data_IF_344871085799
#
_entry.id   IF_344871085799
#
_cell.length_a   1.000
_cell.length_b   1.000
_cell.length_c   1.000
_cell.angle_alpha   90.00
_cell.angle_beta   90.00
_cell.angle_gamma   90.00
#
_symmetry.space_group_name_H-M   'P 1'
#
loop_
_entity.id
_entity.type
_entity.pdbx_description
1 polymer ?
#
# COMPACT_ATOMS: atom_id res chain seq x y z
N UNK A 1 46.09 -21.59 38.46
CA UNK A 1 46.30 -20.47 37.68
C UNK A 1 46.84 -19.27 37.72
N UNK A 2 47.90 -18.79 36.62
CA UNK A 2 48.62 -17.97 36.70
C UNK A 2 47.73 -16.41 36.61
N UNK A 3 47.98 -16.27 37.42
CA UNK A 3 47.39 -14.55 37.93
C UNK A 3 48.66 -13.48 36.74
N UNK A 4 47.79 -12.93 36.04
CA UNK A 4 48.95 -11.77 35.18
C UNK A 4 48.95 -10.67 35.11
N UNK A 5 49.91 -10.89 36.65
CA UNK A 5 50.16 -9.42 37.18
C UNK A 5 52.19 -9.56 37.26
N UNK A 6 52.34 -10.41 36.38
CA UNK A 6 53.76 -10.10 36.18
C UNK A 6 53.95 -8.88 34.69
N UNK A 7 53.28 -8.23 34.48
CA UNK A 7 54.08 -7.27 33.58
C UNK A 7 53.05 -6.00 33.89
N UNK A 8 54.42 -5.08 33.62
CA UNK A 8 54.08 -3.68 34.86
C UNK A 8 53.08 -2.33 33.68
N UNK A 9 53.62 -3.20 32.25
CA UNK A 9 52.26 -2.37 31.41
C UNK A 9 51.08 -2.96 31.58
N UNK A 10 50.91 -4.14 31.63
CA UNK A 10 49.28 -4.87 31.62
C UNK A 10 48.26 -4.88 33.05
N UNK A 11 49.51 -4.29 34.38
CA UNK A 11 48.85 -3.59 35.25
C UNK A 11 48.30 -2.43 35.10
N UNK A 12 49.52 -1.55 34.61
CA UNK A 12 48.57 -0.36 34.44
C UNK A 12 47.38 -0.07 33.45
N UNK A 13 47.61 -1.12 32.10
CA UNK A 13 46.54 -0.71 31.39
C UNK A 13 44.74 -1.44 31.87
N UNK A 14 44.93 -2.39 32.96
CA UNK A 14 44.01 -3.06 33.60
C UNK A 14 43.66 -1.64 34.89
N UNK A 15 44.36 -1.62 35.77
CA UNK A 15 44.11 -0.18 36.72
C UNK A 15 43.47 0.90 35.89
N UNK A 16 43.61 1.33 34.42
CA UNK A 16 43.06 2.71 33.98
C UNK A 16 41.51 1.71 33.30
N UNK A 17 41.42 0.71 33.10
CA UNK A 17 40.38 -0.16 32.10
C UNK A 17 39.38 0.17 33.24
N UNK A 18 39.75 -0.18 34.82
CA UNK A 18 38.99 -0.38 36.05
C UNK A 18 38.61 1.20 36.43
N UNK A 19 39.59 2.05 36.52
CA UNK A 19 39.01 3.40 36.62
C UNK A 19 37.89 4.02 36.00
N UNK A 20 38.18 3.86 34.62
CA UNK A 20 37.60 4.19 33.38
C UNK A 20 35.88 3.62 33.47
N UNK A 21 36.10 2.24 34.02
CA UNK A 21 34.45 1.50 34.30
C UNK A 21 34.12 2.11 35.30
N UNK A 22 34.97 2.60 36.54
CA UNK A 22 34.33 2.68 37.43
C UNK A 22 33.39 3.91 37.18
N UNK A 23 34.08 5.14 36.16
CA UNK A 23 33.54 6.57 36.23
C UNK A 23 32.40 6.11 35.52
N UNK A 24 32.11 5.33 34.39
CA UNK A 24 31.27 5.02 33.63
C UNK A 24 30.24 4.58 34.70
N UNK A 25 30.03 3.97 35.36
CA UNK A 25 29.32 3.68 36.16
C UNK A 25 28.12 4.22 37.26
N UNK A 26 29.23 5.55 37.57
CA UNK A 26 29.03 7.09 38.62
C UNK A 26 28.47 7.55 37.45
N UNK A 27 28.49 8.20 36.28
CA UNK A 27 27.59 8.85 35.29
C UNK A 27 26.36 8.20 35.14
N UNK A 28 26.32 6.94 35.23
CA UNK A 28 25.15 5.90 34.77
C UNK A 28 23.64 5.93 35.78
N UNK A 29 24.61 6.25 37.23
CA UNK A 29 23.77 6.15 38.33
C UNK A 29 22.98 7.34 38.65
N UNK A 30 24.36 8.35 38.26
CA UNK A 30 23.62 9.75 38.25
C UNK A 30 23.09 10.26 37.30
N UNK A 31 22.73 9.62 36.19
CA UNK A 31 22.18 9.98 34.84
C UNK A 31 20.28 9.17 35.14
N UNK A 32 20.11 8.17 36.14
CA UNK A 32 19.43 7.62 36.37
C UNK A 32 17.73 8.43 36.55
N UNK A 33 17.12 9.05 35.88
CA UNK A 33 16.49 9.51 36.26
C UNK A 33 14.96 10.44 35.31
N UNK A 34 14.00 9.49 34.81
CA UNK A 34 12.69 10.03 34.41
C UNK A 34 12.03 8.40 33.17
N UNK A 35 11.19 7.93 34.41
CA UNK A 35 9.85 7.54 33.43
C UNK A 35 9.04 8.18 32.80
N UNK A 36 8.57 8.51 31.50
CA UNK A 36 7.60 9.08 30.68
C UNK A 36 6.58 8.26 30.94
N UNK A 37 5.38 8.56 31.14
CA UNK A 37 3.99 8.27 31.02
C UNK A 37 3.25 7.33 30.34
N UNK A 38 2.50 7.04 30.18
CA UNK A 38 1.54 6.38 29.04
C UNK A 38 0.13 7.36 29.56
N UNK A 39 -0.64 7.69 27.97
CA UNK A 39 -1.78 8.89 28.01
C UNK A 39 -2.52 8.01 27.57
N UNK A 40 -4.09 8.13 27.77
CA UNK A 40 -5.37 7.18 27.85
C UNK A 40 -6.10 7.76 26.96
N UNK A 41 -6.88 6.79 26.44
CA UNK A 41 -7.96 6.74 25.36
C UNK A 41 -8.87 8.41 25.40
N UNK A 42 -9.69 8.42 24.41
CA UNK A 42 -10.94 8.82 24.30
C UNK A 42 -11.56 8.59 22.75
N UNK A 43 -12.56 7.82 23.78
CA UNK A 43 -13.94 7.43 22.60
C UNK A 43 -15.06 9.09 22.60
N UNK A 44 -16.07 8.52 21.72
CA UNK A 44 -17.13 9.34 21.70
C UNK A 44 -17.96 8.84 20.02
N UNK A 45 -18.85 7.55 19.96
CA UNK A 45 -19.13 7.55 19.21
C UNK A 45 -20.06 8.75 18.56
N UNK A 46 -21.22 8.17 17.11
CA UNK A 46 -22.30 8.59 16.86
C UNK A 46 -22.32 9.73 16.02
N UNK A 47 -22.49 9.94 14.47
CA UNK A 47 -23.52 10.26 13.95
C UNK A 47 -24.29 10.37 12.42
N UNK A 48 -24.24 9.96 11.98
CA UNK A 48 -24.39 9.18 10.25
C UNK A 48 -25.12 11.11 9.90
N UNK A 49 -25.04 11.29 8.32
CA UNK A 49 -25.63 12.18 7.95
C UNK A 49 -26.65 11.89 6.94
N UNK A 50 -27.99 12.50 7.83
CA UNK A 50 -29.53 12.49 6.68
C UNK A 50 -29.16 13.39 5.75
N UNK A 51 -29.34 13.71 4.13
CA UNK A 51 -29.54 14.51 3.25
C UNK A 51 -31.13 14.50 2.93
N UNK A 52 -31.03 15.98 2.96
CA UNK A 52 -32.44 16.30 2.06
C UNK A 52 -32.19 17.18 1.02
N UNK A 53 -32.59 15.88 0.01
CA UNK A 53 -32.36 17.29 -1.56
C UNK A 53 -34.21 17.44 -1.48
N UNK A 54 -34.22 18.47 -1.72
CA UNK A 54 -35.34 19.63 -1.62
C UNK A 54 -35.27 19.96 -3.29
N UNK A 55 -36.20 19.04 -3.92
CA UNK A 55 -37.01 19.84 -5.12
C UNK A 55 -37.92 20.69 -5.31
N UNK A 56 -37.36 21.79 -5.75
CA UNK A 56 -38.43 22.80 -5.15
C UNK A 56 -39.23 22.99 -6.63
N UNK A 57 -40.73 23.01 -6.30
CA UNK A 57 -41.35 22.70 -7.77
C UNK A 57 -42.72 22.00 -7.87
N UNK A 58 -43.49 22.03 -6.90
CA UNK A 58 -44.77 21.38 -7.00
C UNK A 58 -45.91 22.74 -6.75
N UNK A 59 -46.12 23.06 -7.93
CA UNK A 59 -47.08 23.89 -8.21
C UNK A 59 -49.07 23.57 -7.16
N UNK A 60 -49.60 24.14 -6.24
CA UNK A 60 -50.26 23.49 -5.35
C UNK A 60 -51.55 23.50 -6.18
N UNK A 61 -52.01 21.83 -6.38
CA UNK A 61 -53.11 21.22 -7.21
C UNK A 61 -54.62 22.13 -6.40
N UNK A 62 -55.30 22.28 -7.02
CA UNK A 62 -56.54 23.42 -6.66
C UNK A 62 -57.47 22.26 -6.11
N UNK A 63 -58.17 22.59 -5.19
CA UNK A 63 -58.98 21.91 -4.51
C UNK A 63 -59.86 21.19 -5.38
N UNK A 64 -60.08 19.63 -4.42
CA UNK A 64 -60.17 18.56 -5.63
C UNK A 64 -61.96 18.40 -5.42
N UNK A 65 -62.51 18.89 -6.49
CA UNK A 65 -63.96 18.84 -6.52
C UNK A 65 -64.41 18.09 -7.48
N UNK A 66 -65.06 16.37 -6.46
CA UNK A 66 -65.71 15.54 -6.73
C UNK A 66 -66.29 15.62 -8.28
N UNK A 67 -66.93 16.79 -8.46
CA UNK A 67 -68.15 16.75 -9.31
C UNK A 67 -67.58 16.13 -10.69
N UNK A 68 -68.41 15.51 -11.89
CA UNK A 68 -67.48 15.21 -12.99
C UNK A 68 -68.03 16.80 -13.77
N UNK A 69 -66.35 16.86 -14.60
CA UNK A 69 -66.52 18.28 -15.83
C UNK A 69 -66.59 17.33 -17.05
N UNK A 70 -67.59 17.85 -17.36
CA UNK A 70 -68.15 17.47 -18.62
C UNK A 70 -67.06 17.73 -19.92
N UNK A 71 -67.21 19.33 -19.71
CA UNK A 71 -66.18 20.35 -20.52
C UNK A 71 -64.72 19.50 -20.79
N UNK A 72 -64.22 19.21 -19.54
CA UNK A 72 -62.61 18.70 -19.52
C UNK A 72 -62.55 17.12 -20.29
N UNK A 73 -63.57 16.56 -19.97
CA UNK A 73 -63.86 15.03 -20.33
C UNK A 73 -64.07 15.17 -22.29
N UNK A 74 -64.88 16.20 -22.32
CA UNK A 74 -64.93 16.05 -23.55
C UNK A 74 -63.64 16.83 -24.66
N UNK A 75 -62.56 17.44 -23.93
CA UNK A 75 -61.36 17.75 -24.33
C UNK A 75 -60.08 16.74 -24.43
N UNK A 76 -60.92 15.53 -23.58
CA UNK A 76 -60.21 13.91 -23.39
C UNK A 76 -59.96 13.35 -24.20
N UNK A 77 -61.35 13.25 -24.62
CA UNK A 77 -61.66 12.21 -26.05
C UNK A 77 -61.44 12.15 -26.98
N UNK A 78 -61.04 13.57 -27.62
CA UNK A 78 -60.14 13.35 -29.12
C UNK A 78 -58.52 13.52 -28.69
N UNK A 79 -57.96 12.94 -27.86
CA UNK A 79 -56.39 12.98 -27.22
C UNK A 79 -56.12 11.52 -28.19
N UNK A 80 -55.40 11.63 -29.50
CA UNK A 80 -54.54 10.97 -29.90
C UNK A 80 -53.32 10.49 -29.24
N UNK A 81 -52.46 9.71 -28.78
CA UNK A 81 -51.91 9.05 -28.51
C UNK A 81 -50.44 10.03 -30.04
N UNK A 82 -49.38 10.62 -29.68
CA UNK A 82 -48.76 11.12 -31.06
C UNK A 82 -47.08 10.64 -30.20
N UNK A 83 -47.20 9.74 -29.49
CA UNK A 83 -46.05 9.30 -29.48
C UNK A 83 -44.80 8.49 -30.10
N UNK A 84 -43.98 8.46 -29.96
CA UNK A 84 -43.20 7.07 -31.89
C UNK A 84 -43.13 5.78 -30.69
N UNK A 85 -43.68 5.63 -29.52
CA UNK A 85 -43.39 4.38 -29.47
C UNK A 85 -44.16 3.24 -29.39
N UNK A 86 -44.14 1.81 -29.04
CA UNK A 86 -44.24 0.96 -29.19
C UNK A 86 -46.08 0.95 -28.49
N UNK A 87 -47.06 0.42 -29.00
CA UNK A 87 -48.43 0.50 -29.05
C UNK A 87 -48.50 -0.61 -27.51
N UNK A 88 -48.83 -0.34 -26.38
CA UNK A 88 -48.91 -1.49 -25.41
C UNK A 88 -50.24 -1.82 -25.04
N UNK A 89 -51.20 -1.63 -26.06
CA UNK A 89 -52.78 -2.06 -26.10
C UNK A 89 -52.80 -2.57 -27.11
N UNK A 90 -52.04 -2.74 -28.14
CA UNK A 90 -52.11 -3.92 -29.58
C UNK A 90 -51.76 -5.41 -28.49
N UNK A 91 -52.07 -6.42 -29.22
CA UNK A 91 -51.81 -7.59 -28.86
C UNK A 91 -50.62 -7.91 -30.08
N UNK A 92 -49.14 -8.04 -29.54
CA UNK A 92 -48.37 -7.91 -30.55
C UNK A 92 -48.35 -9.43 -31.44
N UNK A 93 -48.17 -9.61 -32.62
CA UNK A 93 -48.23 -11.20 -33.14
C UNK A 93 -46.98 -11.29 -32.70
N UNK A 94 -46.58 -12.59 -32.45
CA UNK A 94 -45.21 -13.23 -32.69
C UNK A 94 -44.13 -12.64 -33.41
N UNK A 95 -43.21 -11.99 -33.61
CA UNK A 95 -41.79 -11.76 -33.77
C UNK A 95 -41.73 -13.25 -34.39
N UNK A 96 -41.49 -13.05 -35.96
CA UNK A 96 -41.10 -14.47 -36.72
C UNK A 96 -39.42 -14.08 -36.02
N UNK A 97 -39.18 -15.25 -35.94
CA UNK A 97 -37.42 -15.06 -35.72
C UNK A 97 -36.87 -15.22 -36.77
N UNK A 98 -35.70 -14.17 -36.61
CA UNK A 98 -34.65 -13.92 -38.03
C UNK A 98 -34.23 -15.14 -38.48
N UNK A 99 -34.63 -15.20 -40.17
CA UNK A 99 -34.19 -16.39 -40.51
C UNK A 99 -32.73 -16.52 -40.92
N UNK A 100 -31.74 -14.96 -40.67
CA UNK A 100 -30.64 -15.28 -40.81
C UNK A 100 -29.11 -15.96 -39.96
N UNK A 101 -28.78 -16.19 -40.40
CA UNK A 101 -27.52 -16.86 -39.34
C UNK A 101 -27.04 -15.46 -38.63
N UNK A 102 -27.15 -15.34 -37.27
CA UNK A 102 -26.85 -14.39 -36.39
C UNK A 102 -25.20 -15.06 -36.28
N UNK A 103 -24.77 -14.32 -36.96
CA UNK A 103 -22.92 -14.56 -36.63
C UNK A 103 -22.98 -13.70 -34.92
N UNK A 104 -22.97 -14.29 -34.05
CA UNK A 104 -22.83 -13.98 -32.86
C UNK A 104 -20.59 -13.77 -32.90
N UNK A 105 -20.98 -12.75 -33.32
CA UNK A 105 -19.37 -12.43 -32.70
C UNK A 105 -19.52 -12.43 -31.18
N UNK A 106 -18.63 -13.68 -30.62
CA UNK A 106 -18.30 -13.30 -29.52
C UNK A 106 -17.10 -12.44 -29.25
N UNK A 107 -17.85 -11.10 -28.35
CA UNK A 107 -17.15 -10.15 -28.07
C UNK A 107 -16.94 -10.57 -26.92
N UNK A 108 -15.65 -11.56 -26.91
CA UNK A 108 -14.84 -12.12 -25.70
C UNK A 108 -14.60 -10.66 -24.55
N UNK A 109 -15.01 -10.27 -23.78
CA UNK A 109 -14.40 -9.11 -23.08
C UNK A 109 -12.51 -9.11 -22.69
N UNK A 110 -12.69 -7.94 -23.08
CA UNK A 110 -10.55 -8.01 -23.30
C UNK A 110 -10.31 -8.42 -21.68
N UNK A 111 -9.62 -9.52 -21.76
CA UNK A 111 -8.45 -9.88 -20.72
C UNK A 111 -8.61 -8.51 -19.62
N UNK A 112 -8.57 -8.58 -18.38
CA UNK A 112 -8.39 -7.91 -17.22
C UNK A 112 -6.99 -7.49 -17.87
N UNK A 113 -6.40 -6.36 -17.35
CA UNK A 113 -5.21 -5.80 -17.46
C UNK A 113 -3.60 -6.56 -16.27
N UNK A 114 -3.05 -7.01 -16.62
CA UNK A 114 -1.84 -7.40 -15.96
C UNK A 114 -1.85 -7.03 -14.72
N UNK A 115 -1.83 -7.76 -13.64
CA UNK A 115 -1.21 -7.28 -12.34
C UNK A 115 -0.02 -5.75 -12.68
N UNK A 116 0.20 -5.44 -11.52
CA UNK A 116 1.47 -4.06 -11.58
C UNK A 116 2.42 -4.56 -11.67
N UNK A 117 3.86 -3.79 -12.04
CA UNK A 117 5.28 -4.71 -11.83
C UNK A 117 5.48 -4.38 -10.57
N UNK A 118 6.21 -5.47 -9.79
CA UNK A 118 6.71 -5.64 -8.61
C UNK A 118 7.83 -4.09 -8.38
N UNK A 119 7.64 -3.42 -7.18
CA UNK A 119 8.30 -2.40 -7.41
C UNK A 119 9.50 -2.36 -7.38
N UNK A 120 10.59 -1.30 -8.12
CA UNK A 120 11.96 -1.37 -8.29
C UNK A 120 13.00 -1.28 -6.47
N UNK A 121 13.90 -1.83 -6.56
CA UNK A 121 14.85 -2.08 -5.53
C UNK A 121 15.09 -0.78 -5.99
N UNK A 122 15.96 0.17 -4.92
CA UNK A 122 17.05 1.57 -5.28
C UNK A 122 18.28 1.41 -4.51
N UNK A 123 18.32 0.08 -4.24
CA UNK A 123 19.84 0.08 -3.79
C UNK A 123 20.55 -0.12 -4.87
N UNK A 124 22.12 0.39 -4.67
CA UNK A 124 22.84 0.24 -5.99
C UNK A 124 24.46 -0.45 -5.51
N UNK A 125 24.80 -1.10 -6.16
CA UNK A 125 26.03 -1.36 -5.92
C UNK A 125 26.95 -0.55 -6.01
N UNK A 126 28.16 -0.18 -4.71
CA UNK A 126 29.14 0.80 -4.52
C UNK A 126 30.12 -0.03 -4.37
N UNK A 127 30.51 -0.92 -3.76
CA UNK A 127 31.25 -1.76 -3.48
C UNK A 127 31.39 -3.11 -3.08
N UNK A 128 32.88 -3.84 -2.64
CA UNK A 128 32.88 -5.01 -1.84
C UNK A 128 34.10 -5.01 -1.03
N UNK A 129 33.83 -5.82 -0.30
CA UNK A 129 35.38 -5.75 0.85
C UNK A 129 35.50 -7.29 0.95
N UNK A 130 37.02 -7.75 0.69
CA UNK A 130 37.25 -9.06 0.48
C UNK A 130 38.32 -9.19 1.67
N UNK A 131 38.36 -9.69 2.69
CA UNK A 131 39.18 -10.04 3.82
C UNK A 131 39.60 -11.57 4.12
N UNK A 132 41.13 -12.10 4.20
CA UNK A 132 41.74 -13.23 4.23
C UNK A 132 40.53 -13.73 5.28
N UNK A 133 40.04 -14.65 5.06
CA UNK A 133 39.58 -15.57 6.13
C UNK A 133 38.02 -14.79 6.46
N UNK A 134 37.57 -14.07 6.38
CA UNK A 134 36.01 -13.64 6.16
C UNK A 134 34.85 -13.61 5.04
N UNK A 135 33.80 -13.75 4.87
CA UNK A 135 32.63 -13.78 4.05
C UNK A 135 32.55 -12.34 3.22
N UNK A 136 32.75 -12.64 1.60
CA UNK A 136 32.63 -11.14 1.43
C UNK A 136 31.43 -10.48 1.58
N UNK A 137 32.07 -9.17 1.79
CA UNK A 137 31.05 -7.98 2.24
C UNK A 137 30.69 -7.28 1.21
N UNK A 138 29.67 -6.94 1.00
CA UNK A 138 29.07 -5.77 -0.54
C UNK A 138 28.66 -4.54 0.49
N UNK A 139 29.14 -3.37 -0.46
CA UNK A 139 28.68 -2.37 -0.13
C UNK A 139 27.42 -1.67 -0.71
N UNK A 140 26.49 -1.30 -0.36
CA UNK A 140 25.37 -1.00 -1.16
C UNK A 140 24.39 0.61 -0.34
N UNK A 141 24.56 1.22 -2.01
CA UNK A 141 23.88 2.70 -1.74
C UNK A 141 22.78 2.71 -1.41
N UNK A 142 21.96 3.65 -0.76
CA UNK A 142 20.44 4.07 -1.08
C UNK A 142 20.65 5.21 -1.52
N UNK A 143 20.33 6.16 -2.03
CA UNK A 143 20.25 7.63 -2.07
C UNK A 143 21.79 8.24 -1.69
N UNK A 144 22.07 8.69 -0.95
CA UNK A 144 23.00 9.17 0.07
C UNK A 144 23.74 8.18 1.06
N UNK A 145 23.09 7.41 1.58
CA UNK A 145 23.10 6.49 2.46
C UNK A 145 24.53 5.11 1.94
N UNK A 146 25.08 4.59 2.53
CA UNK A 146 26.11 2.95 2.17
C UNK A 146 25.96 2.64 3.40
N UNK A 147 25.35 1.26 3.08
CA UNK A 147 24.86 -0.01 3.77
C UNK A 147 26.22 -1.09 3.76
N UNK A 148 26.67 -1.51 4.50
CA UNK A 148 27.17 -2.73 4.77
C UNK A 148 26.75 -4.12 4.81
N UNK A 149 26.68 -5.33 4.37
CA UNK A 149 26.35 -5.96 4.16
C UNK A 149 26.80 -7.49 3.94
N UNK A 150 26.35 -8.98 4.31
CA UNK A 150 26.76 -10.47 4.19
C UNK A 150 25.72 -11.02 3.52
N UNK A 151 26.24 -11.98 2.91
CA UNK A 151 25.40 -12.85 1.93
C UNK A 151 24.17 -13.29 3.63
N UNK A 152 22.91 -13.01 3.56
CA UNK A 152 21.92 -13.46 4.11
C UNK A 152 21.40 -12.22 5.34
N UNK A 153 22.37 -11.48 5.01
CA UNK A 153 22.05 -10.56 5.99
C UNK A 153 21.25 -9.22 5.54
N UNK A 154 20.45 -8.30 5.99
CA UNK A 154 18.98 -7.58 5.89
C UNK A 154 19.43 -6.28 6.38
N UNK A 155 20.26 -5.75 4.83
CA UNK A 155 20.30 -3.91 5.11
C UNK A 155 19.27 -3.03 4.60
N UNK A 156 19.00 -1.74 5.22
CA UNK A 156 17.86 -0.63 5.38
C UNK A 156 16.80 -1.57 5.92
N UNK A 157 16.60 -2.90 7.06
CA UNK A 157 15.54 -3.68 7.60
C UNK A 157 14.84 -3.51 6.88
N UNK A 158 14.92 -3.51 5.28
CA UNK A 158 13.86 -4.16 4.41
C UNK A 158 14.57 -5.73 2.76
N UNK A 159 15.76 -4.69 3.10
CA UNK A 159 15.92 -5.54 1.84
C UNK A 159 17.52 -6.84 2.54
N UNK A 160 16.72 -8.27 2.28
CA UNK A 160 18.14 -9.14 2.54
C UNK A 160 18.81 -9.67 1.29
N UNK A 161 19.91 -9.49 1.57
CA UNK A 161 21.28 -10.31 0.33
C UNK A 161 21.02 -11.75 0.37
N UNK A 162 20.35 -11.91 -0.60
CA UNK A 162 20.55 -13.70 -0.80
C UNK A 162 21.90 -14.29 -1.39
N UNK A 163 22.37 -13.24 -2.21
CA UNK A 163 23.59 -14.39 -2.56
C UNK A 163 24.28 -13.14 -3.03
N UNK A 164 25.93 -13.37 -3.05
CA UNK A 164 27.10 -12.50 -3.20
C UNK A 164 27.43 -12.92 -4.90
N UNK A 165 27.12 -13.03 -6.34
CA UNK A 165 28.00 -13.64 -6.85
C UNK A 165 29.42 -12.59 -7.57
N UNK A 166 30.27 -12.99 -8.11
CA UNK A 166 31.73 -12.53 -9.03
C UNK A 166 30.97 -11.38 -9.89
N UNK A 167 29.89 -11.24 -10.47
CA UNK A 167 28.78 -10.08 -11.40
C UNK A 167 27.94 -9.20 -10.56
N UNK A 168 27.37 -10.00 -9.99
CA UNK A 168 25.74 -9.53 -9.51
C UNK A 168 25.73 -10.04 -8.41
N UNK A 169 24.74 -9.45 -7.38
CA UNK A 169 24.18 -9.86 -6.14
C UNK A 169 22.49 -9.74 -6.49
N UNK A 170 21.77 -10.80 -5.80
CA UNK A 170 20.74 -11.26 -5.40
C UNK A 170 20.17 -10.53 -4.38
N UNK A 171 19.30 -9.52 -4.16
CA UNK A 171 18.63 -9.34 -3.09
C UNK A 171 16.94 -9.21 -3.16
N UNK A 172 16.35 -9.87 -1.98
CA UNK A 172 15.22 -9.86 -1.46
C UNK A 172 14.37 -8.56 -0.79
N UNK A 173 13.49 -8.18 -1.60
CA UNK A 173 12.84 -6.90 -0.36
C UNK A 173 11.45 -8.43 0.32
N UNK A 174 11.91 -7.99 1.66
CA UNK A 174 11.24 -8.59 2.47
C UNK A 174 9.95 -8.47 2.78
N UNK A 175 9.50 -7.30 2.15
CA UNK A 175 8.15 -6.90 2.51
C UNK A 175 7.56 -6.99 1.66
N UNK A 176 7.52 -7.30 0.38
CA UNK A 176 6.94 -7.89 -1.41
C UNK A 176 7.35 -8.81 -1.58
N UNK A 177 8.27 -9.64 -0.97
CA UNK A 177 9.17 -11.02 -1.23
C UNK A 177 9.60 -10.97 -2.97
N UNK A 178 9.65 -9.59 -2.78
CA UNK A 178 10.35 -9.56 -4.23
C UNK A 178 12.07 -9.43 -4.71
N UNK A 179 12.32 -10.24 -5.68
CA UNK A 179 13.65 -10.30 -5.81
C UNK A 179 14.38 -9.94 -7.09
N UNK A 180 15.49 -9.10 -6.53
CA UNK A 180 15.88 -8.45 -7.82
C UNK A 180 17.42 -8.77 -7.94
N UNK A 181 18.40 -9.01 -9.40
CA UNK A 181 19.65 -9.11 -9.84
C UNK A 181 20.01 -7.36 -9.30
N UNK A 182 20.99 -7.07 -8.86
CA UNK A 182 21.55 -5.75 -9.12
C UNK A 182 23.26 -6.10 -9.34
N UNK A 183 23.37 -5.61 -10.53
CA UNK A 183 24.59 -6.13 -11.47
C UNK A 183 25.81 -5.64 -10.67
N UNK A 184 26.88 -6.08 -10.69
CA UNK A 184 28.35 -5.10 -9.64
C UNK A 184 28.80 -4.19 -10.51
N UNK A 185 27.91 -3.25 -11.56
CA UNK A 185 29.00 -1.96 -12.20
C UNK A 185 29.21 -1.10 -11.40
N UNK A 186 30.59 -0.60 -10.96
CA UNK A 186 30.70 0.45 -10.20
C UNK A 186 30.37 1.24 -11.39
N UNK A 187 29.23 2.25 -11.15
CA UNK A 187 28.59 3.63 -11.57
C UNK A 187 29.66 4.81 -11.25
#
# INVERSE_FOLDING_TARGET
MKIGTEDKKKLYAMAALLAIAVLLLLRAFMSSGAPVSTVAASATPNALPTAPGARSGGKAAPPLDPTLRADLLKNSEGALYKGSGRNIFEEQLPIEPPKHPVIVEQTTPPPPPPPPPPPPIPLKFYGFANKPGQAKAIFLANGDDIFIGHEGEIVNRRYKILRIHPTTVEIEDVLNNNRQSIPLTQG
#
